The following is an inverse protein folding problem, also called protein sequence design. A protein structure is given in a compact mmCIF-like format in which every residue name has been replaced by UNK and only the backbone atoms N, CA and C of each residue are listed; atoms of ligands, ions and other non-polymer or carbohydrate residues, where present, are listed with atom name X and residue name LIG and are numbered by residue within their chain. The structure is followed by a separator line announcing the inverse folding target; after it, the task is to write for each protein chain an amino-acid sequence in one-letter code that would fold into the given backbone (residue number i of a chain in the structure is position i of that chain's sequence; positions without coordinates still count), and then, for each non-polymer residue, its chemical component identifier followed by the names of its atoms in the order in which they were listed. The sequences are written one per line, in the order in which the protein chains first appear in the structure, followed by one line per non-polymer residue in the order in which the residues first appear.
data_IF_184839097372
#
_entry.id   IF_184839097372
#
_cell.length_a   1.000
_cell.length_b   1.000
_cell.length_c   1.000
_cell.angle_alpha   90.00
_cell.angle_beta   90.00
_cell.angle_gamma   90.00
#
_symmetry.space_group_name_H-M   'P 1'
#
loop_
_entity.id
_entity.type
_entity.pdbx_description
1 polymer ?
#
# COMPACT_ATOMS: atom_id res chain seq x y z
N UNK A 1 14.89 -32.01 -22.14
CA UNK A 1 15.00 -32.01 -20.66
C UNK A 1 15.88 -30.91 -20.35
N UNK A 2 15.50 -29.46 -20.20
CA UNK A 2 17.23 -28.34 -19.85
C UNK A 2 17.18 -28.57 -18.05
N UNK A 3 18.07 -29.27 -17.84
CA UNK A 3 18.99 -29.10 -16.02
C UNK A 3 18.83 -27.56 -16.16
N UNK A 4 18.07 -26.89 -15.47
CA UNK A 4 18.26 -25.65 -15.57
C UNK A 4 19.23 -25.11 -14.20
N UNK A 5 20.43 -25.47 -14.27
CA UNK A 5 21.36 -24.87 -13.53
C UNK A 5 20.44 -23.70 -12.66
N UNK A 6 20.65 -23.72 -11.21
CA UNK A 6 20.36 -22.84 -10.42
C UNK A 6 20.91 -21.34 -10.80
N UNK A 7 20.72 -20.38 -10.69
CA UNK A 7 21.39 -19.25 -11.05
C UNK A 7 21.88 -18.25 -9.33
N UNK A 8 22.78 -18.57 -9.34
CA UNK A 8 23.47 -18.38 -7.83
C UNK A 8 24.03 -16.90 -7.73
N UNK A 9 22.69 -16.14 -6.71
CA UNK A 9 23.46 -14.71 -6.53
C UNK A 9 23.77 -14.76 -5.12
N UNK A 10 24.96 -13.97 -5.55
CA UNK A 10 25.58 -13.39 -3.88
C UNK A 10 25.27 -12.19 -3.78
N UNK A 11 24.27 -11.47 -2.28
CA UNK A 11 23.71 -10.57 -2.08
C UNK A 11 24.26 -10.56 -0.54
N UNK A 12 25.34 -9.81 -0.11
CA UNK A 12 25.77 -9.58 1.34
C UNK A 12 24.98 -8.19 1.60
N UNK A 13 23.97 -8.96 2.67
CA UNK A 13 23.38 -7.64 3.78
C UNK A 13 24.25 -7.57 4.88
N UNK A 14 24.35 -6.26 5.18
CA UNK A 14 24.95 -6.06 6.78
C UNK A 14 23.41 -5.42 7.54
N UNK A 15 23.59 -6.05 8.81
CA UNK A 15 22.83 -5.46 9.97
C UNK A 15 23.50 -4.12 10.68
N UNK A 16 23.50 -3.60 11.15
CA UNK A 16 23.65 -2.48 11.84
C UNK A 16 22.88 -2.47 13.28
N UNK A 17 23.29 -3.34 14.37
CA UNK A 17 22.57 -3.59 15.92
C UNK A 17 22.57 -2.28 16.59
N UNK A 18 24.05 -1.13 16.12
CA UNK A 18 24.14 0.28 16.98
C UNK A 18 22.85 0.87 16.50
N UNK A 19 22.83 1.03 15.34
CA UNK A 19 21.47 1.86 14.97
C UNK A 19 20.38 1.57 14.65
N UNK A 20 19.98 0.09 14.56
CA UNK A 20 18.50 -0.47 14.46
C UNK A 20 18.48 -1.54 15.74
N UNK A 21 17.06 -1.30 16.51
CA UNK A 21 16.54 -1.88 17.29
C UNK A 21 16.05 -3.58 16.36
N UNK A 22 15.52 -3.10 15.21
CA UNK A 22 15.41 -4.29 14.25
C UNK A 22 16.86 -5.02 13.85
N UNK A 23 17.39 -4.97 13.62
CA UNK A 23 19.05 -5.52 13.21
C UNK A 23 19.38 -6.06 14.59
N UNK A 24 20.01 -5.39 15.73
CA UNK A 24 19.74 -6.02 17.25
C UNK A 24 19.26 -7.50 16.69
N UNK A 25 17.76 -6.95 17.10
CA UNK A 25 17.22 -8.30 17.24
C UNK A 25 17.16 -9.30 16.62
N UNK A 26 17.59 -8.71 15.36
CA UNK A 26 17.45 -9.97 13.90
C UNK A 26 18.59 -10.86 14.25
N UNK A 27 20.00 -10.05 14.55
CA UNK A 27 20.80 -10.62 14.91
C UNK A 27 20.79 -11.47 16.46
N UNK A 28 20.18 -11.24 17.36
CA UNK A 28 20.26 -12.36 18.62
C UNK A 28 19.42 -13.46 17.90
N UNK A 29 18.23 -13.28 17.11
CA UNK A 29 17.13 -14.14 16.77
C UNK A 29 18.15 -15.54 16.06
N UNK A 30 18.77 -14.56 14.83
CA UNK A 30 19.80 -15.67 14.34
C UNK A 30 20.75 -16.24 15.04
N UNK A 31 21.42 -15.63 15.82
CA UNK A 31 22.64 -16.32 16.50
C UNK A 31 21.75 -17.62 17.78
N UNK A 32 20.65 -17.31 18.07
CA UNK A 32 19.80 -18.33 18.79
C UNK A 32 19.72 -19.23 18.17
N UNK A 33 19.05 -19.20 16.95
CA UNK A 33 18.76 -20.06 15.94
C UNK A 33 19.72 -21.14 15.39
N UNK A 34 21.25 -20.47 15.44
CA UNK A 34 22.03 -21.16 14.75
C UNK A 34 22.44 -22.13 16.25
N UNK A 35 23.14 -21.22 17.34
CA UNK A 35 23.16 -22.28 18.49
C UNK A 35 22.58 -23.32 18.90
N UNK A 36 21.16 -23.37 18.34
CA UNK A 36 19.99 -24.88 18.52
C UNK A 36 20.47 -25.38 17.49
N UNK A 37 20.38 -25.11 16.77
CA UNK A 37 20.84 -25.82 15.27
C UNK A 37 22.19 -26.82 15.37
N UNK A 38 23.28 -26.08 15.59
CA UNK A 38 24.68 -27.02 16.49
C UNK A 38 24.42 -27.78 17.92
N UNK A 39 23.15 -27.63 18.35
CA UNK A 39 23.24 -28.17 19.39
C UNK A 39 22.53 -29.80 19.40
N UNK A 40 21.74 -29.88 18.02
CA UNK A 40 20.87 -30.72 17.46
C UNK A 40 21.88 -32.23 16.95
N UNK A 41 22.91 -31.63 17.09
CA UNK A 41 23.86 -32.98 16.62
C UNK A 41 24.12 -33.29 15.19
N UNK A 42 23.65 -32.41 14.28
CA UNK A 42 23.65 -32.89 12.80
C UNK A 42 25.05 -33.06 12.34
N UNK A 43 25.54 -33.53 10.94
CA UNK A 43 26.43 -33.64 10.52
C UNK A 43 26.90 -31.95 9.33
N UNK A 44 28.42 -31.39 9.79
CA UNK A 44 28.69 -30.12 9.44
C UNK A 44 27.60 -29.77 8.13
N UNK A 45 27.43 -30.80 7.00
CA UNK A 45 26.91 -30.64 5.77
C UNK A 45 25.07 -30.26 5.75
N UNK A 46 24.71 -31.13 6.62
CA UNK A 46 23.90 -31.14 6.77
C UNK A 46 23.20 -29.51 7.67
N UNK A 47 24.02 -29.63 8.31
CA UNK A 47 23.97 -27.81 9.36
C UNK A 47 23.77 -26.69 8.23
N UNK A 48 24.89 -26.77 6.94
CA UNK A 48 24.98 -25.81 6.04
C UNK A 48 24.33 -25.79 5.28
N UNK A 49 23.21 -27.12 5.14
CA UNK A 49 22.11 -27.09 4.04
C UNK A 49 20.90 -26.49 4.28
N UNK A 50 20.87 -26.96 5.91
CA UNK A 50 19.69 -26.21 6.65
C UNK A 50 20.30 -24.67 6.68
N UNK A 51 21.40 -24.28 6.92
CA UNK A 51 21.65 -22.88 7.03
C UNK A 51 21.22 -22.26 5.74
N UNK A 52 21.59 -22.59 4.70
CA UNK A 52 21.24 -22.49 3.58
C UNK A 52 19.42 -22.41 2.94
N UNK A 53 18.52 -23.61 2.80
CA UNK A 53 17.38 -23.35 3.15
C UNK A 53 16.83 -22.15 3.58
N UNK A 54 16.84 -22.27 5.31
CA UNK A 54 17.06 -20.65 6.39
C UNK A 54 16.93 -19.68 5.40
N UNK A 55 18.28 -19.25 4.95
CA UNK A 55 17.91 -17.94 4.30
C UNK A 55 17.72 -17.94 3.44
N UNK A 56 17.30 -18.93 1.97
CA UNK A 56 16.46 -18.65 1.27
C UNK A 56 14.74 -18.45 1.56
N UNK A 57 14.55 -19.27 2.34
CA UNK A 57 12.87 -18.89 2.59
C UNK A 57 12.96 -17.87 2.98
N UNK A 58 13.53 -17.11 4.15
CA UNK A 58 13.75 -16.25 4.34
C UNK A 58 13.55 -14.70 3.58
N UNK A 59 14.40 -14.70 2.88
CA UNK A 59 15.08 -13.70 1.44
C UNK A 59 13.82 -14.13 0.54
N UNK A 60 13.43 -15.02 0.22
CA UNK A 60 11.95 -15.36 -0.68
C UNK A 60 10.54 -15.07 0.00
N UNK A 61 10.49 -15.31 1.02
CA UNK A 61 9.23 -14.30 1.96
C UNK A 61 9.68 -13.11 1.83
N UNK A 62 10.36 -12.55 2.05
CA UNK A 62 10.46 -11.00 1.80
C UNK A 62 10.55 -10.33 1.12
N UNK A 63 11.12 -11.19 0.46
CA UNK A 63 10.90 -10.48 -1.54
C UNK A 63 9.71 -10.61 -1.97
N UNK A 64 8.75 -11.46 -1.26
CA UNK A 64 7.22 -11.68 -2.17
C UNK A 64 6.77 -10.89 -1.42
N UNK A 65 6.50 -10.18 -0.17
CA UNK A 65 5.98 -9.17 0.62
C UNK A 65 6.34 -7.76 -0.22
N UNK A 66 6.97 -7.62 -0.38
CA UNK A 66 8.00 -6.02 -0.88
C UNK A 66 7.66 -6.15 -2.28
N UNK A 67 6.70 -7.45 -2.97
CA UNK A 67 6.42 -7.52 -4.58
C UNK A 67 5.10 -7.26 -4.46
N UNK A 68 4.28 -7.77 -3.34
CA UNK A 68 2.69 -7.37 -2.94
C UNK A 68 2.67 -5.93 -2.54
N UNK A 69 3.21 -5.47 -1.59
CA UNK A 69 3.33 -4.10 -1.04
C UNK A 69 4.93 -3.69 -0.48
N UNK A 70 5.80 -2.49 -0.74
CA UNK A 70 6.97 -2.08 -0.28
C UNK A 70 6.74 -1.75 1.20
N UNK A 71 5.43 -1.16 1.44
CA UNK A 71 5.34 -0.65 2.47
C UNK A 71 4.54 -1.79 3.73
N UNK A 72 4.06 -3.12 3.33
CA UNK A 72 4.01 -4.03 4.00
C UNK A 72 5.15 -4.76 4.65
N UNK A 73 5.97 -4.74 3.83
CA UNK A 73 7.15 -5.64 4.00
C UNK A 73 8.04 -4.39 4.61
N UNK A 74 8.03 -3.06 4.72
CA UNK A 74 8.96 -2.20 5.61
C UNK A 74 8.38 -2.35 7.39
N UNK A 75 6.88 -2.53 7.38
CA UNK A 75 6.30 -2.33 8.31
C UNK A 75 6.39 -3.97 8.92
N UNK A 76 6.50 -4.75 8.26
CA UNK A 76 7.03 -6.37 8.85
C UNK A 76 8.03 -5.95 9.34
N UNK A 77 9.28 -5.62 8.58
CA UNK A 77 10.69 -5.79 9.08
C UNK A 77 10.35 -4.79 10.38
N UNK A 78 10.20 -4.03 10.56
CA UNK A 78 10.01 -2.87 11.81
C UNK A 78 9.31 -3.61 12.98
N UNK A 79 8.14 -4.52 12.68
CA UNK A 79 7.74 -5.02 14.24
C UNK A 79 8.84 -5.87 14.36
N UNK A 80 9.57 -6.62 14.02
CA UNK A 80 10.79 -7.57 14.89
C UNK A 80 11.48 -6.54 15.64
N UNK A 81 11.74 -5.48 15.76
CA UNK A 81 11.74 -4.35 16.77
C UNK A 81 11.04 -4.62 18.03
N UNK A 82 9.74 -5.05 18.06
CA UNK A 82 8.77 -4.75 19.22
C UNK A 82 9.02 -5.92 19.80
N UNK A 83 8.97 -5.76 21.43
CA UNK A 83 8.82 -7.41 22.11
C UNK A 83 7.59 -7.98 22.01
N UNK A 84 7.84 -9.34 21.72
CA UNK A 84 6.30 -9.81 21.95
C UNK A 84 4.86 -9.73 21.12
N UNK A 85 4.90 -9.39 20.15
CA UNK A 85 4.08 -9.21 18.88
C UNK A 85 3.48 -10.48 18.42
N UNK A 86 2.31 -10.89 18.78
CA UNK A 86 1.84 -11.65 18.21
C UNK A 86 1.50 -11.87 16.54
N UNK A 87 1.10 -12.97 15.91
CA UNK A 87 0.62 -12.69 15.02
C UNK A 87 -0.81 -12.52 14.71
N UNK A 88 -1.51 -12.57 15.79
CA UNK A 88 -3.08 -11.50 15.65
C UNK A 88 -2.33 -10.10 15.50
N UNK A 89 -1.93 -9.61 16.73
CA UNK A 89 -1.32 -7.91 16.89
C UNK A 89 -1.32 -7.62 15.40
N UNK A 90 -0.19 -8.33 15.25
CA UNK A 90 0.75 -7.34 13.55
C UNK A 90 -0.35 -7.29 12.88
N UNK A 91 -1.43 -8.71 12.70
CA UNK A 91 -2.73 -8.41 12.03
C UNK A 91 -3.51 -7.71 11.72
N UNK A 92 -3.72 -7.18 12.60
CA UNK A 92 -4.75 -5.64 13.84
C UNK A 92 -3.87 -4.57 13.28
N UNK A 93 -2.41 -4.43 13.72
CA UNK A 93 -1.36 -3.40 12.96
C UNK A 93 -0.91 -3.16 11.88
N UNK A 94 -0.74 -3.88 10.74
CA UNK A 94 -1.33 -3.67 9.32
C UNK A 94 -2.78 -3.26 8.66
N UNK A 95 -3.98 -3.78 9.61
CA UNK A 95 -5.21 -3.27 9.39
C UNK A 95 -5.03 -1.85 9.92
N UNK A 96 -4.88 -1.40 11.10
CA UNK A 96 -4.88 -0.31 11.06
C UNK A 96 -4.35 0.94 10.59
N UNK A 97 -2.98 0.27 9.74
CA UNK A 97 -2.20 0.93 8.72
C UNK A 97 -2.75 0.87 7.18
N UNK A 98 -4.28 0.24 6.92
CA UNK A 98 -4.44 -0.20 5.73
C UNK A 98 -3.55 -1.01 5.03
N UNK A 99 -2.25 -1.59 5.31
CA UNK A 99 -1.40 -2.44 4.39
C UNK A 99 -2.53 -3.99 4.53
N UNK A 100 -3.39 -4.13 4.85
CA UNK A 100 -4.07 -5.49 4.69
C UNK A 100 -5.72 -4.86 4.29
N UNK A 101 -6.08 -5.75 3.77
CA UNK A 101 -7.79 -5.78 3.78
C UNK A 101 -7.89 -5.80 5.32
N UNK A 102 -8.96 -4.84 5.75
CA UNK A 102 -9.59 -5.07 6.76
C UNK A 102 -10.48 -6.61 6.52
N UNK A 103 -10.11 -7.25 8.53
CA UNK A 103 -11.20 -7.64 8.19
C UNK A 103 -12.21 -6.98 8.47
N UNK A 104 -13.26 -7.59 8.08
CA UNK A 104 -14.78 -6.78 8.25
C UNK A 104 -14.86 -7.43 10.36
N UNK A 105 -14.59 -6.75 10.80
CA UNK A 105 -14.89 -7.26 12.12
C UNK A 105 -16.50 -6.73 12.68
N UNK A 106 -17.50 -7.56 12.72
CA UNK A 106 -19.01 -7.03 12.64
C UNK A 106 -19.52 -6.92 10.81
N UNK A 107 -18.95 -8.03 10.57
CA UNK A 107 -19.57 -8.65 9.18
C UNK A 107 -20.06 -9.68 8.97
N UNK A 108 -19.70 -10.50 9.50
CA UNK A 108 -19.86 -12.37 9.97
C UNK A 108 -20.92 -11.96 10.42
N UNK A 109 -22.04 -11.66 9.55
CA UNK A 109 -23.32 -12.04 9.88
C UNK A 109 -24.04 -11.70 8.19
N UNK A 110 -23.36 -10.85 7.58
CA UNK A 110 -23.77 -10.90 5.77
C UNK A 110 -22.29 -10.24 5.18
N UNK A 111 -22.61 -11.15 3.97
CA UNK A 111 -21.42 -10.95 2.46
C UNK A 111 -20.15 -11.89 2.49
N UNK A 112 -20.53 -12.93 2.62
CA UNK A 112 -19.58 -13.86 1.51
C UNK A 112 -20.27 -14.59 0.31
N UNK A 113 -20.80 -14.29 -0.42
CA UNK A 113 -21.98 -15.30 -1.78
C UNK A 113 -23.00 -14.86 -1.98
N UNK A 114 -23.07 -14.12 -1.88
CA UNK A 114 -24.51 -13.39 -3.53
C UNK A 114 -23.92 -11.92 -4.24
N UNK A 115 -23.46 -12.08 -5.22
CA UNK A 115 -23.41 -10.94 -6.07
C UNK A 115 -24.62 -9.88 -5.16
N UNK A 116 -24.39 -8.59 -4.48
CA UNK A 116 -24.90 -7.68 -3.87
C UNK A 116 -25.55 -6.50 -4.84
N UNK A 117 -25.65 -6.89 -6.27
CA UNK A 117 -26.44 -6.62 -6.99
C UNK A 117 -28.03 -7.47 -7.59
N UNK A 118 -28.75 -6.28 -6.40
CA UNK A 118 -30.39 -7.27 -6.58
C UNK A 118 -30.32 -7.45 -8.10
N UNK A 119 -30.96 -8.46 -8.45
CA UNK A 119 -31.51 -8.27 -9.84
C UNK A 119 -32.96 -7.21 -10.37
N UNK A 120 -32.57 -6.72 -11.26
CA UNK A 120 -34.12 -5.99 -11.70
C UNK A 120 -35.04 -6.32 -11.77
N UNK A 121 -35.60 -7.64 -11.37
CA UNK A 121 -36.82 -8.02 -11.25
C UNK A 121 -37.26 -8.07 -10.07
N UNK A 122 -36.00 -8.14 -9.01
CA UNK A 122 -36.02 -8.62 -7.47
C UNK A 122 -36.05 -7.02 -7.17
N UNK A 123 -35.54 -6.16 -7.35
CA UNK A 123 -35.74 -4.73 -7.37
C UNK A 123 -37.31 -4.07 -7.38
N UNK A 124 -37.69 -4.35 -8.94
CA UNK A 124 -39.15 -4.05 -9.12
C UNK A 124 -40.18 -4.94 -8.20
N UNK A 125 -39.78 -6.49 -7.79
CA UNK A 125 -40.53 -7.19 -6.79
C UNK A 125 -40.12 -6.33 -5.50
N UNK A 126 -39.56 -5.89 -4.78
CA UNK A 126 -38.86 -5.16 -3.44
C UNK A 126 -39.64 -3.64 -3.57
N UNK A 127 -39.73 -2.85 -5.06
CA UNK A 127 -40.35 -1.63 -5.43
C UNK A 127 -42.22 -1.83 -5.18
N UNK A 128 -42.59 -2.85 -6.15
CA UNK A 128 -44.05 -3.08 -6.03
C UNK A 128 -44.27 -3.77 -4.20
N UNK A 129 -43.44 -4.25 -3.60
CA UNK A 129 -43.71 -4.42 -1.97
C UNK A 129 -43.81 -3.41 -1.38
N UNK A 130 -42.66 -2.70 -1.71
CA UNK A 130 -42.82 -1.27 -1.04
C UNK A 130 -44.05 -0.54 -1.61
N UNK A 131 -44.36 -0.14 -2.70
CA UNK A 131 -45.74 0.63 -3.16
C UNK A 131 -46.44 -0.04 -2.45
N UNK A 132 -47.22 -1.37 -2.34
CA UNK A 132 -48.15 -1.96 -1.67
C UNK A 132 -48.26 -1.32 -0.41
N UNK A 133 -46.84 -1.85 0.20
CA UNK A 133 -47.60 -1.24 2.11
C UNK A 133 -47.73 0.28 1.70
N UNK A 134 -46.97 1.16 1.19
CA UNK A 134 -47.48 2.84 0.85
C UNK A 134 -48.53 2.87 0.51
N UNK A 135 -49.39 1.92 -0.71
CA UNK A 135 -50.37 2.10 -0.79
C UNK A 135 -51.55 1.71 0.61
N UNK A 136 -51.11 0.37 0.68
CA UNK A 136 -51.95 0.33 2.22
C UNK A 136 -51.58 0.96 3.20
N UNK A 137 -50.71 1.57 3.87
CA UNK A 137 -50.91 2.88 4.71
C UNK A 137 -51.45 4.14 4.30
N UNK A 138 -51.47 4.34 2.80
CA UNK A 138 -52.26 5.05 2.66
C UNK A 138 -53.85 5.03 2.50
N UNK A 139 -54.09 3.74 2.20
CA UNK A 139 -55.52 3.75 2.41
C UNK A 139 -55.75 3.09 3.66
N UNK A 140 -55.09 3.24 4.97
CA UNK A 140 -55.27 3.39 6.25
C UNK A 140 -55.33 4.41 6.56
N UNK A 141 -54.30 5.76 5.80
CA UNK A 141 -54.37 6.99 6.46
C UNK A 141 -55.50 7.79 5.61
N UNK A 142 -56.25 7.06 4.65
CA UNK A 142 -57.68 7.85 4.13
C UNK A 142 -58.56 7.88 5.60
N UNK A 143 -58.42 6.81 6.12
CA UNK A 143 -59.29 6.95 6.90
C UNK A 143 -59.34 7.54 8.18
N UNK A 144 -58.37 7.82 8.87
CA UNK A 144 -57.37 8.29 9.77
C UNK A 144 -56.84 9.78 9.28
N UNK A 145 -57.73 11.07 8.45
CA UNK A 145 -57.49 12.28 8.25
C UNK A 145 -56.31 13.05 9.74
N UNK A 146 -54.86 12.79 8.56
CA UNK A 146 -53.96 13.20 9.79
C UNK A 146 -52.95 13.66 7.93
N UNK A 147 -53.26 14.29 6.92
CA UNK A 147 -52.01 13.87 6.03
C UNK A 147 -51.13 15.26 6.25
N UNK A 148 -50.13 14.80 7.33
CA UNK A 148 -48.84 15.69 7.19
C UNK A 148 -47.42 14.47 7.40
N UNK A 149 -46.83 14.59 6.53
CA UNK A 149 -45.30 13.87 6.84
C UNK A 149 -44.72 14.79 8.38
N UNK A 150 -44.08 14.33 8.69
CA UNK A 150 -43.66 15.36 9.73
C UNK A 150 -42.35 16.43 9.03
N UNK A 151 -42.67 17.26 9.62
CA UNK A 151 -41.55 18.20 8.75
C UNK A 151 -39.91 18.19 9.32
N UNK A 152 -39.75 17.31 10.20
CA UNK A 152 -38.86 17.03 10.98
C UNK A 152 -37.47 15.76 9.82
N UNK A 153 -38.49 15.03 9.12
CA UNK A 153 -37.55 14.19 8.29
C UNK A 153 -38.07 14.59 6.44
N UNK A 154 -38.76 15.97 6.30
CA UNK A 154 -38.27 16.80 5.03
C UNK A 154 -37.54 17.94 5.18
N UNK A 155 -37.15 18.15 6.51
CA UNK A 155 -35.98 19.17 6.57
C UNK A 155 -34.79 18.18 6.95
N UNK A 156 -34.56 17.20 7.60
CA UNK A 156 -33.45 16.12 7.77
C UNK A 156 -32.93 15.94 5.94
N UNK A 157 -34.25 15.17 5.35
CA UNK A 157 -33.76 14.92 3.94
C UNK A 157 -32.84 16.31 2.97
N UNK A 158 -33.53 17.58 3.43
CA UNK A 158 -32.87 19.24 2.95
C UNK A 158 -31.86 19.19 3.24
N UNK A 159 -31.37 18.96 4.88
CA UNK A 159 -30.57 19.25 5.33
C UNK A 159 -29.16 18.53 4.65
N UNK A 160 -29.40 16.90 4.34
CA UNK A 160 -28.59 16.14 3.95
C UNK A 160 -27.92 16.19 2.43
N UNK A 161 -29.09 16.86 1.99
CA UNK A 161 -28.49 17.02 0.68
C UNK A 161 -27.61 18.12 0.41
N UNK A 162 -28.08 19.20 1.03
CA UNK A 162 -27.59 20.66 1.28
C UNK A 162 -25.73 20.35 1.71
N UNK A 163 -25.51 19.29 2.34
CA UNK A 163 -24.24 18.62 2.99
C UNK A 163 -23.46 18.12 1.77
N UNK A 164 -24.49 17.05 0.44
CA UNK A 164 -23.24 16.83 -0.12
C UNK A 164 -23.61 17.61 -0.92
N UNK A 165 -24.10 18.60 -1.49
CA UNK A 165 -24.30 19.80 -2.60
C UNK A 165 -22.44 20.54 -2.43
N UNK A 166 -22.76 20.75 -0.78
CA UNK A 166 -21.63 21.64 -0.66
C UNK A 166 -20.25 20.24 -0.63
N UNK A 167 -20.23 19.89 -0.16
CA UNK A 167 -19.20 18.11 -0.65
C UNK A 167 -18.63 18.55 -2.30
N UNK A 168 -19.33 18.46 -3.28
CA UNK A 168 -19.61 17.82 -4.32
C UNK A 168 -18.98 19.52 -5.03
N UNK A 169 -19.00 20.20 -4.54
CA UNK A 169 -18.52 22.14 -4.99
C UNK A 169 -17.12 21.88 -4.32
N UNK A 170 -16.83 21.25 -2.88
CA UNK A 170 -15.28 21.26 -2.64
C UNK A 170 -14.52 20.51 -3.58
N UNK A 171 -15.18 19.28 -3.70
CA UNK A 171 -13.91 18.45 -4.96
C UNK A 171 -13.87 18.79 -5.99
N UNK A 172 -14.99 19.91 -6.32
CA UNK A 172 -15.02 20.04 -7.90
C UNK A 172 -13.51 21.71 -7.60
N UNK A 173 -13.99 22.24 -6.56
CA UNK A 173 -12.85 23.09 -6.56
C UNK A 173 -11.44 22.45 -6.29
N UNK A 174 -11.30 21.24 -5.54
CA UNK A 174 -9.65 21.01 -5.32
C UNK A 174 -9.35 20.30 -6.72
N UNK A 175 -10.31 19.33 -7.34
CA UNK A 175 -10.06 18.94 -8.62
C UNK A 175 -9.36 20.00 -9.51
N UNK A 176 -10.02 21.48 -9.55
CA UNK A 176 -9.63 22.59 -10.82
C UNK A 176 -7.86 23.08 -10.29
N UNK A 177 -8.51 22.88 -8.93
CA UNK A 177 -6.40 23.41 -8.32
C UNK A 177 -5.49 22.77 -9.03
N UNK A 178 -5.94 20.95 -9.15
CA UNK A 178 -4.99 20.11 -8.65
C UNK A 178 -4.83 19.89 -10.38
N UNK A 179 -5.93 20.18 -11.46
CA UNK A 179 -5.48 20.44 -13.29
C UNK A 179 -4.84 21.80 -13.40
N UNK A 180 -4.65 23.07 -12.77
CA UNK A 180 -3.75 24.12 -12.53
C UNK A 180 -2.43 23.62 -12.41
N UNK A 181 -2.37 23.29 -11.23
CA UNK A 181 -0.97 22.97 -10.86
C UNK A 181 -0.13 21.41 -11.67
N UNK A 182 -0.84 20.50 -12.46
CA UNK A 182 -0.42 19.60 -13.50
C UNK A 182 -0.21 20.50 -14.67
N UNK A 183 -0.82 21.70 -15.33
CA UNK A 183 -0.57 22.23 -16.34
C UNK A 183 0.90 23.30 -15.99
N UNK A 184 0.56 23.82 -15.04
CA UNK A 184 1.73 24.44 -14.96
C UNK A 184 3.15 23.50 -14.73
N UNK A 185 2.99 22.66 -14.04
CA UNK A 185 4.50 21.67 -14.18
C UNK A 185 4.38 20.84 -15.54
N UNK A 186 3.22 20.94 -16.51
CA UNK A 186 3.65 20.40 -17.51
C UNK A 186 4.37 21.68 -18.51
N UNK A 187 4.05 22.90 -18.15
CA UNK A 187 4.53 23.83 -19.08
C UNK A 187 6.21 23.61 -19.00
N UNK A 188 6.55 23.80 -17.23
CA UNK A 188 7.91 23.59 -16.82
C UNK A 188 8.43 22.38 -17.50
N UNK A 189 8.26 21.47 -17.55
CA UNK A 189 8.41 20.63 -18.24
C UNK A 189 8.82 20.73 -20.05
N UNK A 190 8.02 21.44 -20.60
CA UNK A 190 8.04 21.92 -21.98
C UNK A 190 9.15 22.83 -22.32
N UNK A 191 9.16 23.95 -21.31
CA UNK A 191 9.80 25.06 -21.19
C UNK A 191 11.54 24.21 -20.82
N UNK A 192 12.01 23.12 -20.22
CA UNK A 192 13.18 22.88 -19.90
C UNK A 192 13.64 22.35 -20.99
N UNK A 193 13.22 22.05 -22.28
CA UNK A 193 13.91 21.27 -23.49
C UNK A 193 14.09 22.08 -24.39
N UNK A 194 15.21 22.89 -24.60
CA UNK A 194 16.51 22.28 -25.37
C UNK A 194 17.96 23.35 -25.12
N UNK A 195 18.34 22.28 -24.77
CA UNK A 195 19.80 22.02 -24.80
C UNK A 195 20.55 20.65 -24.78
N UNK A 196 20.39 20.05 -25.28
CA UNK A 196 21.12 18.66 -25.28
C UNK A 196 21.51 18.07 -26.60
N UNK A 197 21.69 18.62 -27.87
CA UNK A 197 21.94 17.98 -29.06
C UNK A 197 23.53 18.68 -29.60
N UNK A 198 24.47 19.07 -28.98
CA UNK A 198 25.67 19.00 -29.02
C UNK A 198 26.83 18.60 -27.82
N UNK A 199 27.51 17.15 -28.18
CA UNK A 199 29.26 16.73 -28.46
C UNK A 199 29.07 15.18 -28.53
N UNK A 200 29.30 15.33 -29.57
CA UNK A 200 30.49 13.81 -30.27
C UNK A 200 31.79 13.71 -29.21
N UNK A 201 32.23 12.58 -29.37
CA UNK A 201 33.27 11.96 -29.72
C UNK A 201 34.35 11.99 -28.65
N UNK A 202 34.57 10.45 -28.57
CA UNK A 202 36.17 9.72 -28.28
C UNK A 202 36.82 9.31 -27.81
N UNK A 203 37.18 8.17 -26.94
CA UNK A 203 38.35 7.81 -26.86
C UNK A 203 39.46 7.45 -25.30
N UNK A 204 39.26 6.46 -24.67
CA UNK A 204 40.50 6.11 -24.66
C UNK A 204 40.40 4.37 -22.97
N UNK A 205 40.27 3.52 -23.60
CA UNK A 205 40.72 2.27 -24.04
C UNK A 205 41.36 1.71 -22.10
N UNK A 206 40.66 0.74 -21.54
CA UNK A 206 41.32 -0.33 -20.53
C UNK A 206 41.03 -0.53 -18.89
N UNK A 207 39.60 -0.86 -18.90
CA UNK A 207 39.35 -2.21 -18.19
C UNK A 207 37.82 -2.62 -17.89
N UNK A 208 37.87 -3.55 -18.39
CA UNK A 208 36.53 -3.61 -18.08
C UNK A 208 35.67 -5.57 -17.67
N UNK A 209 35.10 -4.69 -16.37
CA UNK A 209 33.81 -5.65 -16.12
C UNK A 209 32.52 -4.87 -15.33
N UNK A 210 31.84 -4.70 -16.31
CA UNK A 210 30.72 -3.76 -15.94
C UNK A 210 30.01 -3.74 -14.60
N UNK A 211 30.39 -2.83 -13.99
CA UNK A 211 29.33 -2.50 -13.12
C UNK A 211 28.05 -1.71 -13.62
N UNK A 212 26.90 -2.21 -13.27
CA UNK A 212 25.41 -1.94 -13.75
C UNK A 212 25.83 -0.30 -12.89
N UNK A 213 25.68 1.01 -13.81
CA UNK A 213 26.20 1.91 -12.78
C UNK A 213 24.63 2.60 -12.73
N UNK A 214 24.17 2.70 -11.44
CA UNK A 214 22.85 3.01 -11.12
C UNK A 214 22.57 4.59 -10.76
N UNK A 215 24.13 5.10 -11.71
CA UNK A 215 23.96 6.59 -11.81
C UNK A 215 22.68 7.40 -12.79
N UNK A 216 23.02 6.23 -13.99
CA UNK A 216 21.55 6.89 -14.66
C UNK A 216 20.02 7.25 -14.43
N UNK A 217 19.79 6.73 -13.36
CA UNK A 217 18.63 6.97 -12.62
C UNK A 217 18.58 8.46 -12.49
N UNK A 218 19.16 9.63 -13.01
CA UNK A 218 18.16 10.60 -13.36
C UNK A 218 18.15 11.73 -12.00
N UNK A 219 19.06 12.60 -11.31
CA UNK A 219 19.40 14.41 -11.11
C UNK A 219 17.36 14.78 -10.99
N UNK A 220 16.85 15.11 -9.87
CA UNK A 220 16.54 16.54 -9.64
C UNK A 220 16.97 16.91 -7.96
N UNK A 221 18.14 16.57 -7.25
CA UNK A 221 18.50 16.40 -5.75
C UNK A 221 19.24 17.48 -5.63
N UNK A 222 20.35 17.48 -6.80
CA UNK A 222 21.78 18.15 -6.83
C UNK A 222 21.46 20.19 -7.03
N UNK A 223 20.53 20.69 -7.19
CA UNK A 223 20.02 22.26 -7.31
C UNK A 223 19.35 22.40 -6.12
N UNK A 224 19.03 21.72 -5.24
CA UNK A 224 18.42 22.55 -4.16
C UNK A 224 19.57 22.59 -2.69
N UNK A 225 20.57 21.80 -2.97
CA UNK A 225 22.35 21.79 -1.97
C UNK A 225 22.79 22.68 -2.17
N UNK A 226 23.04 23.45 -3.92
CA UNK A 226 23.95 24.82 -3.88
C UNK A 226 23.14 26.01 -3.38
N UNK A 227 21.42 26.03 -3.33
CA UNK A 227 20.74 27.70 -2.85
C UNK A 227 21.27 27.66 -1.38
N UNK A 228 20.81 26.66 -0.34
CA UNK A 228 21.65 26.90 1.21
C UNK A 228 22.86 27.16 0.84
N UNK A 229 23.72 27.33 0.33
CA UNK A 229 25.02 27.49 0.56
C UNK A 229 25.57 28.70 -0.39
N UNK A 230 24.61 29.65 -0.27
CA UNK A 230 24.75 31.21 -0.79
C UNK A 230 25.16 31.50 1.42
N UNK A 231 26.71 31.77 1.07
CA UNK A 231 26.83 32.83 2.00
C UNK A 231 26.10 34.10 0.73
N UNK A 232 25.48 34.38 0.58
CA UNK A 232 25.00 35.80 0.06
C UNK A 232 23.52 35.85 -0.21
N UNK A 233 22.64 36.35 0.90
CA UNK A 233 21.44 36.78 1.18
C UNK A 233 20.25 35.65 1.08
#
# INVERSE_FOLDING_TARGET
MHKGQGKKLNLSLYLNPQHSRSDERAVEALQEWYLALRREGGSRDDISMTMRSFHRSVYLAGLQLYLLDPRLCHHVAESISREQLGVEELFAELQQCNLLPGEPAATSALESGTDGSFSPQQLEQLQLLLGHQLAAQESQRELTGMGELPESVTALLTSQQQMLAGLQQELTRLRNLAEQQSTQLQQLRVSARPVAAATTVETAKGSSTEVVDLSDLALPSEKMQKVRQKGIF
#
